data_IF_108090083445
#
_entry.id   IF_108090083445
#
_cell.length_a   1.000
_cell.length_b   1.000
_cell.length_c   1.000
_cell.angle_alpha   90.00
_cell.angle_beta   90.00
_cell.angle_gamma   90.00
#
_symmetry.space_group_name_H-M   'P 1'
#
loop_
_entity.id
_entity.type
_entity.pdbx_description
1 polymer ?
#
# COMPACT_ATOMS: atom_id res chain seq x y z
N UNK A 1 -50.78 11.39 6.01
CA UNK A 1 -49.60 11.96 4.88
C UNK A 1 -48.03 13.01 5.64
N UNK A 2 -47.40 12.26 5.88
CA UNK A 2 -46.20 12.96 6.74
C UNK A 2 -44.54 12.23 6.82
N UNK A 3 -43.87 12.22 5.62
CA UNK A 3 -43.24 11.33 5.28
C UNK A 3 -41.86 11.82 5.94
N UNK A 4 -41.43 11.65 7.37
CA UNK A 4 -39.96 11.71 7.45
C UNK A 4 -39.20 11.50 6.75
N UNK A 5 -38.03 12.05 6.11
CA UNK A 5 -36.83 11.44 5.59
C UNK A 5 -35.99 10.97 6.13
N UNK A 6 -35.44 9.93 6.55
CA UNK A 6 -34.06 9.14 6.95
C UNK A 6 -33.03 9.61 6.57
N UNK A 7 -32.01 10.10 7.66
CA UNK A 7 -30.97 10.75 6.91
C UNK A 7 -30.48 9.05 6.42
N UNK A 8 -29.67 9.47 4.89
CA UNK A 8 -29.03 8.57 4.40
C UNK A 8 -27.61 8.00 5.06
N UNK A 9 -27.24 7.08 5.09
CA UNK A 9 -25.96 6.65 6.23
C UNK A 9 -25.29 5.94 5.25
N UNK A 10 -24.44 6.39 4.69
CA UNK A 10 -23.48 6.24 3.94
C UNK A 10 -22.33 4.84 4.41
N UNK A 11 -21.72 3.87 3.43
CA UNK A 11 -21.49 2.50 3.75
C UNK A 11 -20.25 3.08 3.71
N UNK A 12 -19.32 2.55 4.86
CA UNK A 12 -17.93 2.88 5.02
C UNK A 12 -16.58 2.04 4.38
N UNK A 13 -17.15 0.82 3.92
CA UNK A 13 -16.48 0.17 3.33
C UNK A 13 -15.52 0.10 1.60
N UNK A 14 -16.30 1.43 1.12
CA UNK A 14 -15.46 2.30 0.11
C UNK A 14 -14.56 3.49 0.45
N UNK A 15 -14.15 3.62 2.23
CA UNK A 15 -13.41 4.51 2.58
C UNK A 15 -11.84 4.00 2.32
N UNK A 16 -11.24 4.12 1.01
CA UNK A 16 -10.18 4.18 0.73
C UNK A 16 -10.35 6.07 1.79
N UNK A 17 -8.84 6.01 2.17
CA UNK A 17 -8.79 7.58 2.56
C UNK A 17 -8.46 8.27 1.09
N UNK A 18 -9.60 8.90 0.76
CA UNK A 18 -9.67 9.84 -0.01
C UNK A 18 -10.43 10.67 0.85
N UNK A 19 -10.11 11.20 2.23
CA UNK A 19 -10.35 11.97 2.87
C UNK A 19 -9.63 13.21 1.90
N UNK A 20 -9.59 13.73 0.58
CA UNK A 20 -9.89 14.85 -0.18
C UNK A 20 -11.25 14.94 -0.05
N UNK A 21 -12.45 15.58 -0.01
CA UNK A 21 -13.35 15.79 -0.12
C UNK A 21 -13.43 16.53 -1.25
N UNK A 22 -14.26 15.89 -2.24
CA UNK A 22 -14.57 16.60 -3.55
C UNK A 22 -15.32 17.84 -3.17
N UNK A 23 -14.41 18.90 -2.66
CA UNK A 23 -15.03 19.94 -2.34
C UNK A 23 -15.54 20.72 -3.87
N UNK A 24 -16.77 20.78 -3.81
CA UNK A 24 -17.25 22.08 -4.20
C UNK A 24 -16.76 23.17 -4.30
N UNK A 25 -15.31 23.24 -4.38
CA UNK A 25 -14.44 24.80 -4.75
C UNK A 25 -14.19 24.61 -6.02
N UNK A 26 -13.37 25.96 -6.73
CA UNK A 26 -12.94 26.52 -7.64
C UNK A 26 -12.39 24.81 -8.84
N UNK A 27 -12.93 24.92 -9.77
CA UNK A 27 -12.08 23.88 -10.23
C UNK A 27 -10.69 23.32 -9.87
N UNK A 28 -10.18 22.32 -9.75
CA UNK A 28 -8.86 22.17 -9.23
C UNK A 28 -7.68 22.18 -10.74
N UNK A 29 -7.05 23.02 -10.42
CA UNK A 29 -5.84 23.40 -11.65
C UNK A 29 -5.70 22.01 -11.74
N UNK A 30 -5.57 22.18 -13.65
CA UNK A 30 -5.14 21.24 -14.63
C UNK A 30 -3.59 21.39 -14.22
N UNK A 31 -3.58 20.37 -14.26
CA UNK A 31 -1.62 20.03 -14.22
C UNK A 31 -1.54 19.61 -15.17
N UNK A 32 -0.82 19.50 -16.10
CA UNK A 32 0.08 18.93 -17.17
C UNK A 32 1.55 18.36 -16.65
N UNK A 33 1.81 17.22 -16.82
CA UNK A 33 3.11 17.00 -16.81
C UNK A 33 3.63 16.15 -18.61
N UNK A 34 4.44 16.83 -18.70
CA UNK A 34 5.47 16.52 -20.28
C UNK A 34 6.69 15.45 -19.52
N UNK A 35 6.55 14.30 -20.42
CA UNK A 35 8.20 13.42 -20.85
C UNK A 35 8.24 12.28 -21.34
N UNK A 36 8.96 11.62 -21.49
CA UNK A 36 9.40 10.03 -21.70
C UNK A 36 8.60 9.01 -20.92
N UNK A 37 7.29 8.69 -21.60
CA UNK A 37 6.74 7.34 -20.35
C UNK A 37 8.14 6.08 -20.37
N UNK A 38 9.24 6.33 -20.47
CA UNK A 38 10.05 5.60 -20.21
C UNK A 38 10.75 6.32 -19.54
N UNK A 39 10.66 7.02 -18.71
CA UNK A 39 11.42 7.66 -18.04
C UNK A 39 11.43 7.58 -16.48
N UNK A 40 12.11 7.09 -15.73
CA UNK A 40 12.04 6.75 -14.26
C UNK A 40 11.60 7.47 -13.58
N UNK A 41 12.48 9.26 -13.87
CA UNK A 41 11.76 10.36 -13.39
C UNK A 41 10.66 11.02 -13.38
N UNK A 42 10.33 10.91 -15.07
CA UNK A 42 8.55 11.10 -15.28
C UNK A 42 7.64 10.64 -14.10
N UNK A 43 8.01 9.01 -14.25
CA UNK A 43 7.06 8.11 -13.36
C UNK A 43 7.00 8.88 -11.94
N UNK A 44 8.18 8.66 -11.15
CA UNK A 44 7.99 9.16 -10.12
C UNK A 44 7.61 10.52 -9.55
N UNK A 45 7.73 11.83 -10.91
CA UNK A 45 6.96 12.76 -10.73
C UNK A 45 5.39 12.81 -10.79
N UNK A 46 4.85 11.98 -12.20
CA UNK A 46 3.70 11.35 -12.05
C UNK A 46 3.58 10.77 -10.62
N UNK A 47 3.94 10.12 -10.22
CA UNK A 47 3.16 9.12 -9.15
C UNK A 47 3.13 10.33 -7.95
N UNK A 48 4.18 11.09 -7.48
CA UNK A 48 3.91 12.41 -7.03
C UNK A 48 2.95 13.23 -6.43
N UNK A 49 2.06 13.39 -8.05
CA UNK A 49 1.10 14.16 -8.61
C UNK A 49 0.06 13.28 -8.74
N UNK A 50 -0.11 12.07 -8.54
CA UNK A 50 -1.42 11.32 -8.37
C UNK A 50 -1.49 11.24 -6.64
N UNK A 51 -0.73 11.78 -5.86
CA UNK A 51 -1.16 11.93 -4.79
C UNK A 51 -2.05 13.34 -4.16
N UNK A 52 -1.58 14.18 -5.35
CA UNK A 52 -2.07 15.60 -5.38
C UNK A 52 -3.47 15.43 -5.43
N UNK A 53 -4.25 15.98 -5.11
CA UNK A 53 -5.74 15.88 -5.31
C UNK A 53 -6.11 17.00 -6.77
N UNK A 54 -5.38 17.20 -7.78
CA UNK A 54 -5.08 18.00 -8.70
C UNK A 54 -5.98 16.84 -9.56
N UNK A 55 -6.11 17.96 -11.04
CA UNK A 55 -6.09 16.71 -12.51
C UNK A 55 -5.24 16.64 -13.19
N UNK A 56 -4.78 15.92 -13.14
CA UNK A 56 -3.25 15.39 -13.82
C UNK A 56 -3.65 15.24 -15.42
N UNK A 57 -2.82 15.64 -15.71
CA UNK A 57 -2.69 15.45 -17.53
C UNK A 57 -1.13 15.09 -17.86
N UNK A 58 -1.41 13.60 -18.36
CA UNK A 58 -0.21 13.42 -19.11
C UNK A 58 0.17 13.53 -20.41
N UNK A 59 1.19 14.05 -20.60
CA UNK A 59 1.37 13.97 -22.02
C UNK A 59 2.97 13.33 -22.54
N UNK A 60 2.81 12.14 -22.86
CA UNK A 60 3.94 11.58 -23.29
C UNK A 60 4.73 12.67 -24.37
N UNK A 61 5.76 12.39 -24.52
CA UNK A 61 6.86 13.42 -25.05
C UNK A 61 8.51 12.52 -25.37
N UNK A 62 9.16 12.15 -26.48
CA UNK A 62 10.29 11.58 -26.26
C UNK A 62 11.61 12.36 -26.51
N UNK A 63 10.99 13.70 -27.01
CA UNK A 63 11.82 14.83 -27.26
C UNK A 63 11.86 16.02 -25.85
N UNK A 64 12.52 16.70 -26.01
CA UNK A 64 12.90 17.59 -25.09
C UNK A 64 11.41 18.85 -24.98
N UNK A 65 10.85 18.47 -24.09
CA UNK A 65 9.93 20.18 -23.74
C UNK A 65 10.20 21.05 -23.63
N UNK A 66 10.01 22.41 -24.29
CA UNK A 66 10.24 23.60 -23.18
C UNK A 66 11.94 23.77 -23.45
N UNK A 67 12.64 22.94 -24.16
CA UNK A 67 13.98 23.47 -24.33
C UNK A 67 14.39 22.10 -23.13
N UNK A 68 13.80 21.47 -22.66
CA UNK A 68 14.28 20.42 -21.27
C UNK A 68 14.06 18.92 -21.59
N UNK A 69 15.75 18.55 -21.06
CA UNK A 69 15.46 16.96 -21.56
C UNK A 69 14.85 16.15 -20.11
N UNK A 70 14.18 16.89 -19.70
CA UNK A 70 13.43 15.86 -18.05
C UNK A 70 12.03 16.15 -17.92
N UNK A 71 11.19 15.84 -17.06
CA UNK A 71 9.83 16.28 -17.12
C UNK A 71 9.39 17.62 -16.55
N UNK A 72 8.54 17.76 -17.39
CA UNK A 72 8.11 19.52 -17.33
C UNK A 72 6.74 19.20 -16.46
N UNK A 73 6.70 20.33 -15.41
CA UNK A 73 5.40 20.01 -15.03
C UNK A 73 4.73 21.86 -15.76
N UNK A 74 3.62 21.82 -16.05
CA UNK A 74 2.98 23.25 -16.24
C UNK A 74 1.16 23.41 -15.35
N UNK A 75 1.09 24.49 -14.61
CA UNK A 75 0.10 24.75 -13.90
C UNK A 75 -0.52 25.94 -14.55
N UNK A 76 -1.11 26.20 -15.46
CA UNK A 76 -1.65 27.45 -16.15
C UNK A 76 -0.44 27.70 -17.03
N UNK A 77 -0.22 29.23 -17.11
CA UNK A 77 0.85 29.98 -17.59
C UNK A 77 2.62 29.45 -17.07
N UNK A 78 2.72 28.86 -16.07
CA UNK A 78 3.54 28.35 -15.17
C UNK A 78 4.52 27.06 -15.20
N UNK A 79 5.68 27.15 -15.57
CA UNK A 79 6.03 25.70 -16.37
C UNK A 79 7.50 25.67 -15.41
N UNK A 80 7.65 24.68 -15.18
CA UNK A 80 8.79 24.43 -13.69
C UNK A 80 9.51 23.04 -14.96
N UNK A 81 10.59 22.83 -14.51
CA UNK A 81 11.52 21.63 -14.64
C UNK A 81 12.80 22.21 -14.37
N UNK A 82 13.85 20.53 -13.94
CA UNK A 82 15.18 20.29 -13.68
C UNK A 82 15.30 19.20 -12.89
N UNK A 83 15.78 18.92 -11.80
CA UNK A 83 16.26 18.04 -10.57
C UNK A 83 15.05 17.48 -9.82
N UNK A 84 14.87 16.31 -9.87
CA UNK A 84 13.77 15.30 -8.95
C UNK A 84 13.42 16.53 -7.83
N UNK A 85 14.05 16.44 -7.18
CA UNK A 85 14.40 18.03 -5.80
C UNK A 85 13.71 18.81 -5.74
N UNK A 86 14.29 19.76 -7.44
CA UNK A 86 13.38 20.82 -7.60
C UNK A 86 11.90 20.87 -7.83
N UNK A 87 11.43 19.63 -8.72
CA UNK A 87 10.14 19.46 -9.10
C UNK A 87 9.38 18.33 -7.53
N UNK A 88 9.99 18.35 -6.91
CA UNK A 88 9.69 17.80 -5.56
C UNK A 88 9.00 19.33 -4.70
N UNK A 89 10.08 19.78 -4.53
CA UNK A 89 9.53 21.24 -3.81
C UNK A 89 8.75 22.23 -4.24
N UNK A 90 8.51 22.37 -5.96
CA UNK A 90 7.62 22.76 -6.49
C UNK A 90 6.11 22.21 -6.34
N UNK A 91 5.80 21.03 -6.39
CA UNK A 91 4.93 20.04 -6.12
C UNK A 91 4.47 20.29 -4.71
N UNK A 92 5.22 20.30 -3.35
CA UNK A 92 5.02 20.46 -1.94
C UNK A 92 4.24 22.38 -2.03
N UNK A 93 5.30 22.94 -2.59
CA UNK A 93 4.84 24.38 -2.16
C UNK A 93 3.95 25.10 -2.77
N UNK A 94 3.60 24.40 -3.95
CA UNK A 94 2.23 24.03 -4.49
C UNK A 94 1.02 23.93 -4.32
N UNK A 95 0.98 21.88 -3.29
CA UNK A 95 0.20 21.42 -3.51
C UNK A 95 0.41 20.87 -2.30
N UNK A 96 0.48 21.75 -0.87
CA UNK A 96 0.79 21.16 0.06
C UNK A 96 0.64 20.53 0.94
N UNK A 97 -0.86 19.59 0.28
CA UNK A 97 -1.65 18.61 1.18
C UNK A 97 -2.08 17.34 0.21
N UNK A 98 -1.61 16.24 0.06
CA UNK A 98 -1.67 15.82 1.55
C UNK A 98 0.29 16.19 1.43
N UNK A 99 1.11 15.81 2.03
CA UNK A 99 2.53 15.93 2.25
C UNK A 99 3.13 14.64 1.49
N UNK A 100 4.24 14.69 0.69
CA UNK A 100 5.05 13.89 -0.08
C UNK A 100 6.18 13.54 0.76
N UNK A 101 6.79 14.26 1.37
CA UNK A 101 7.95 14.89 2.12
C UNK A 101 7.66 15.36 3.49
N UNK A 102 8.06 14.13 4.58
CA UNK A 102 8.25 14.69 5.84
C UNK A 102 9.76 14.68 6.31
N UNK A 103 9.85 15.93 7.19
CA UNK A 103 11.27 16.37 7.57
C UNK A 103 11.50 15.38 8.40
N UNK A 104 12.12 14.00 8.24
CA UNK A 104 12.88 12.82 9.03
C UNK A 104 14.55 13.64 9.55
N UNK A 105 14.36 13.60 11.23
CA UNK A 105 15.43 13.84 11.96
C UNK A 105 16.38 12.09 12.32
N UNK A 106 15.56 11.27 12.48
CA UNK A 106 16.52 10.30 12.23
C UNK A 106 16.58 8.67 11.45
N UNK A 107 15.62 8.95 10.20
CA UNK A 107 15.85 8.15 9.10
C UNK A 107 16.88 7.85 8.73
N UNK A 108 17.83 8.70 8.58
CA UNK A 108 19.23 8.72 7.33
C UNK A 108 20.21 7.41 8.14
N UNK A 109 19.74 7.12 9.37
CA UNK A 109 20.74 6.39 9.90
C UNK A 109 20.14 4.94 10.07
N UNK A 110 18.89 4.82 9.64
CA UNK A 110 18.61 3.79 10.24
C UNK A 110 18.46 2.52 8.35
N UNK A 111 18.97 1.42 8.72
CA UNK A 111 19.36 0.89 7.31
C UNK A 111 18.21 0.51 6.43
N UNK A 112 18.15 0.59 4.99
CA UNK A 112 17.16 0.82 4.03
C UNK A 112 16.77 -0.65 4.35
N UNK A 113 16.64 -1.90 4.47
CA UNK A 113 15.92 -2.48 4.65
C UNK A 113 14.96 -2.69 5.79
N UNK A 114 15.23 -2.10 6.98
CA UNK A 114 14.52 -1.98 8.15
C UNK A 114 13.20 -1.03 7.60
N UNK A 115 14.03 0.13 7.51
CA UNK A 115 12.89 1.02 6.47
C UNK A 115 11.90 0.15 6.13
N UNK A 116 12.18 -0.44 4.92
CA UNK A 116 11.34 -1.05 3.87
C UNK A 116 10.37 -2.02 4.68
N UNK A 117 10.67 -2.86 5.75
CA UNK A 117 10.14 -4.27 6.38
C UNK A 117 8.72 -3.08 7.36
N UNK A 118 9.21 -2.29 7.95
CA UNK A 118 8.21 -1.47 8.56
C UNK A 118 7.56 -0.49 7.55
N UNK A 119 7.73 -0.51 5.93
CA UNK A 119 6.76 0.25 5.29
C UNK A 119 6.06 -1.26 5.04
N UNK A 120 6.14 -2.68 4.81
CA UNK A 120 5.08 -3.60 4.51
C UNK A 120 4.16 -3.57 5.82
N UNK A 121 4.65 -3.64 7.05
CA UNK A 121 4.08 -3.93 8.57
C UNK A 121 3.14 -2.58 8.28
N UNK A 122 3.36 -1.29 8.03
CA UNK A 122 1.84 -0.34 7.60
C UNK A 122 1.20 -0.75 6.93
N UNK A 123 2.01 -1.30 5.46
CA UNK A 123 0.78 -1.61 4.65
C UNK A 123 -0.01 -2.37 4.43
N UNK A 124 0.49 -3.88 5.05
CA UNK A 124 -0.33 -4.86 5.50
C UNK A 124 -1.10 -4.76 6.79
N UNK A 125 -0.87 -4.18 7.85
CA UNK A 125 -1.91 -3.97 8.60
C UNK A 125 -3.07 -3.20 8.44
N UNK A 126 -2.88 -2.02 7.52
CA UNK A 126 -3.86 -1.09 6.87
C UNK A 126 -4.99 -2.34 5.66
N UNK A 127 -3.88 -3.35 5.22
CA UNK A 127 -5.27 -3.83 4.38
C UNK A 127 -6.10 -5.01 5.46
N UNK A 128 -5.08 -5.57 6.31
CA UNK A 128 -6.07 -6.41 7.06
C UNK A 128 -6.91 -5.48 7.69
N UNK A 129 -6.76 -4.47 8.30
CA UNK A 129 -7.97 -3.36 8.74
C UNK A 129 -9.15 -3.00 8.09
N UNK A 130 -8.97 -2.65 6.59
CA UNK A 130 -9.91 -2.08 5.73
C UNK A 130 -10.44 -3.82 5.53
N UNK A 131 -9.86 -4.87 5.34
CA UNK A 131 -10.84 -6.08 5.32
C UNK A 131 -11.82 -6.41 6.38
N UNK A 132 -11.57 -5.99 7.62
CA UNK A 132 -11.90 -6.24 8.89
C UNK A 132 -13.20 -5.32 8.50
N UNK A 133 -12.93 -3.66 8.18
CA UNK A 133 -14.29 -2.83 8.18
C UNK A 133 -14.91 -3.17 7.18
N UNK A 134 -14.22 -3.77 5.38
CA UNK A 134 -15.46 -4.32 4.86
C UNK A 134 -16.12 -5.69 5.12
N UNK A 135 -15.89 -6.80 5.94
CA UNK A 135 -15.83 -7.64 6.67
C UNK A 135 -17.45 -7.38 7.54
N UNK A 136 -17.11 -6.42 8.48
CA UNK A 136 -18.03 -5.98 9.24
C UNK A 136 -19.49 -4.93 8.74
N UNK A 137 -18.89 -4.23 7.33
CA UNK A 137 -20.28 -4.29 6.23
C UNK A 137 -21.12 -4.75 5.85
N UNK A 138 -20.11 -5.69 5.48
CA UNK A 138 -21.02 -7.06 4.53
C UNK A 138 -22.27 -7.52 5.41
N UNK A 139 -21.71 -8.03 6.83
CA UNK A 139 -22.50 -8.49 7.49
C UNK A 139 -23.62 -7.19 8.05
N UNK A 140 -23.55 -6.26 7.94
CA UNK A 140 -24.05 -5.07 8.66
C UNK A 140 -25.09 -5.23 7.08
N UNK A 141 -25.22 -5.41 6.41
CA UNK A 141 -26.08 -5.10 4.99
C UNK A 141 -26.89 -6.73 5.04
N UNK A 142 -26.49 -7.81 5.72
CA UNK A 142 -27.19 -8.96 5.56
C UNK A 142 -27.82 -9.36 4.27
N UNK A 143 -26.51 -9.42 3.73
CA UNK A 143 -26.81 -9.66 1.61
C UNK A 143 -28.07 -8.71 1.39
N UNK A 144 -28.72 -7.99 1.53
CA UNK A 144 -29.72 -6.82 0.85
C UNK A 144 -28.74 -6.54 0.27
N UNK A 145 -29.13 -6.21 -1.47
CA UNK A 145 -28.56 -5.35 -2.48
C UNK A 145 -28.84 -4.17 -2.26
N UNK A 146 -27.35 -3.86 -3.05
CA UNK A 146 -27.61 -2.04 -2.46
C UNK A 146 -28.31 -1.08 -2.80
N UNK A 147 -28.62 -0.02 -1.78
CA UNK A 147 -28.98 0.83 -2.01
C UNK A 147 -28.36 2.07 -2.88
N UNK A 148 -26.82 2.14 -2.44
CA UNK A 148 -26.06 2.68 -3.53
C UNK A 148 -25.38 2.58 -4.92
N UNK A 149 -25.62 3.44 -6.12
CA UNK A 149 -25.40 2.35 -7.28
C UNK A 149 -23.58 2.12 -7.23
N UNK A 150 -22.96 2.89 -6.44
CA UNK A 150 -21.47 1.97 -6.73
C UNK A 150 -21.33 0.93 -6.51
N UNK A 151 -21.99 -0.12 -5.08
CA UNK A 151 -22.39 -1.22 -4.80
C UNK A 151 -22.32 -2.26 -5.42
N UNK A 152 -21.78 -3.26 -5.96
CA UNK A 152 -22.50 -4.78 -6.74
C UNK A 152 -23.12 -5.73 -5.88
N UNK A 153 -23.89 -6.55 -6.45
CA UNK A 153 -24.82 -7.58 -5.55
C UNK A 153 -23.55 -8.31 -4.62
N UNK A 154 -24.57 -8.90 -3.26
CA UNK A 154 -23.69 -9.30 -2.48
C UNK A 154 -22.89 -10.40 -3.06
N UNK A 155 -23.17 -10.94 -3.96
CA UNK A 155 -22.01 -12.07 -4.70
C UNK A 155 -20.94 -11.19 -5.69
N UNK A 156 -21.07 -10.48 -5.88
CA UNK A 156 -19.86 -9.39 -6.58
C UNK A 156 -18.97 -8.95 -5.40
N UNK A 157 -19.83 -8.32 -4.29
CA UNK A 157 -18.56 -7.70 -3.31
C UNK A 157 -18.38 -9.01 -2.24
N UNK A 158 -18.24 -10.05 -2.17
CA UNK A 158 -18.00 -11.13 -2.05
C UNK A 158 -16.65 -11.72 -2.72
N UNK A 159 -17.01 -11.30 -4.60
CA UNK A 159 -15.90 -11.90 -4.90
C UNK A 159 -14.76 -10.91 -4.90
N UNK A 160 -15.09 -9.82 -4.85
CA UNK A 160 -14.36 -8.29 -4.73
C UNK A 160 -12.79 -8.49 -3.44
N UNK A 161 -13.72 -8.52 -2.56
CA UNK A 161 -13.00 -9.06 -1.21
C UNK A 161 -12.33 -10.10 -1.00
N UNK A 162 -12.89 -11.49 -1.99
CA UNK A 162 -11.95 -12.58 -2.09
C UNK A 162 -10.45 -11.96 -2.75
N UNK A 163 -10.95 -11.34 -3.87
CA UNK A 163 -9.43 -11.08 -4.92
C UNK A 163 -8.54 -10.09 -3.89
N UNK A 164 -9.32 -9.00 -2.95
CA UNK A 164 -8.31 -8.30 -2.22
C UNK A 164 -7.81 -9.24 -1.25
N UNK A 165 -8.70 -9.98 -0.49
CA UNK A 165 -7.73 -11.20 0.50
C UNK A 165 -6.67 -12.16 -0.24
N UNK A 166 -6.81 -12.24 -1.06
CA UNK A 166 -5.51 -13.25 -1.97
C UNK A 166 -4.81 -12.42 -2.26
N UNK A 167 -4.98 -11.22 -2.56
CA UNK A 167 -3.43 -9.97 -2.90
C UNK A 167 -3.00 -9.97 -1.52
N UNK A 168 -3.37 -9.54 -0.71
CA UNK A 168 -2.96 -9.54 0.81
C UNK A 168 -2.12 -10.77 1.36
N UNK A 169 -2.71 -12.32 1.28
CA UNK A 169 -1.96 -13.09 1.38
C UNK A 169 -1.00 -12.93 0.61
N UNK A 170 -0.64 -13.19 -0.23
CA UNK A 170 0.26 -13.15 -1.38
C UNK A 170 1.65 -12.33 -0.69
N UNK A 171 1.63 -11.25 -0.37
CA UNK A 171 2.20 -9.96 0.24
C UNK A 171 2.69 -10.77 1.59
N UNK A 172 1.17 -10.88 2.56
CA UNK A 172 2.06 -11.56 3.72
C UNK A 172 2.61 -12.71 4.19
N UNK A 173 2.75 -13.51 2.68
CA UNK A 173 3.42 -15.13 2.69
C UNK A 173 4.81 -14.09 2.00
N UNK A 174 5.25 -13.55 0.60
CA UNK A 174 6.38 -12.26 0.89
C UNK A 174 7.11 -12.43 1.22
N UNK A 175 6.60 -11.20 2.37
CA UNK A 175 7.35 -10.51 3.67
C UNK A 175 7.90 -11.13 4.55
N UNK A 176 6.69 -12.59 5.28
CA UNK A 176 7.88 -13.68 5.85
C UNK A 176 8.66 -14.21 5.18
N UNK A 177 8.69 -14.56 4.43
CA UNK A 177 9.65 -15.38 3.28
C UNK A 177 11.17 -14.51 3.01
N UNK A 178 10.77 -13.32 2.79
CA UNK A 178 11.94 -12.23 2.80
C UNK A 178 12.89 -11.74 3.56
N UNK A 179 11.94 -12.38 5.38
CA UNK A 179 12.57 -12.12 6.62
C UNK A 179 13.09 -13.16 6.93
N UNK A 180 12.50 -14.75 6.90
CA UNK A 180 13.55 -16.03 6.72
C UNK A 180 14.92 -15.81 5.97
N UNK A 181 14.49 -15.68 4.73
CA UNK A 181 15.90 -15.91 3.93
C UNK A 181 16.62 -14.61 3.73
N UNK A 182 16.29 -13.26 4.60
CA UNK A 182 17.21 -12.33 4.03
C UNK A 182 17.55 -11.74 6.03
N UNK A 183 16.74 -11.32 6.27
CA UNK A 183 16.90 -10.72 7.90
C UNK A 183 17.50 -11.53 8.94
N UNK A 184 16.48 -12.45 8.94
CA UNK A 184 16.57 -13.23 10.34
C UNK A 184 18.01 -14.40 9.99
N UNK A 185 18.28 -15.07 8.78
CA UNK A 185 19.96 -15.31 9.11
C UNK A 185 20.99 -14.16 9.31
N UNK A 186 20.95 -13.06 9.23
CA UNK A 186 21.90 -12.09 9.52
C UNK A 186 21.83 -12.15 11.24
N UNK A 187 20.73 -12.17 11.62
CA UNK A 187 20.62 -11.40 13.18
C UNK A 187 20.99 -13.32 13.78
N UNK A 188 20.51 -14.31 13.32
CA UNK A 188 21.00 -15.61 13.81
C UNK A 188 22.57 -15.54 13.60
N UNK A 189 23.52 -15.06 13.05
CA UNK A 189 24.84 -14.64 13.20
C UNK A 189 24.80 -14.37 14.67
N UNK A 190 24.37 -13.55 14.95
CA UNK A 190 24.56 -12.95 16.49
C UNK A 190 24.24 -13.75 17.46
N UNK A 191 22.87 -14.72 17.48
CA UNK A 191 22.37 -15.22 18.09
C UNK A 191 21.42 -15.96 17.58
N UNK A 192 20.93 -16.93 17.75
CA UNK A 192 20.08 -18.21 17.04
C UNK A 192 18.87 -18.08 17.41
N UNK A 193 19.05 -17.44 18.84
CA UNK A 193 17.67 -17.82 19.62
C UNK A 193 17.26 -16.57 19.18
N UNK A 194 17.66 -15.37 18.42
CA UNK A 194 16.93 -14.20 18.01
C UNK A 194 15.67 -14.32 17.48
N UNK A 195 15.24 -14.99 16.62
CA UNK A 195 14.48 -14.75 15.52
C UNK A 195 13.23 -16.57 15.37
N UNK A 196 13.33 -16.83 16.46
CA UNK A 196 12.67 -18.21 16.73
C UNK A 196 11.52 -17.76 17.48
N UNK A 197 11.19 -16.79 17.68
CA UNK A 197 9.78 -16.65 18.08
C UNK A 197 9.17 -16.23 16.87
N UNK A 198 9.61 -15.17 16.11
CA UNK A 198 8.85 -15.01 14.88
C UNK A 198 8.76 -15.96 13.87
N UNK A 199 9.66 -16.86 13.97
CA UNK A 199 9.72 -18.12 12.85
C UNK A 199 8.34 -18.85 13.28
N UNK A 200 8.16 -18.91 14.82
CA UNK A 200 7.28 -19.62 15.37
C UNK A 200 5.66 -18.94 15.25
N UNK A 201 5.85 -17.68 14.92
CA UNK A 201 4.56 -16.59 14.65
C UNK A 201 4.28 -17.12 13.36
N UNK A 202 5.10 -17.15 12.47
CA UNK A 202 4.49 -17.75 10.79
C UNK A 202 4.08 -19.10 11.11
N UNK A 203 4.82 -19.60 11.52
CA UNK A 203 3.99 -20.83 11.46
C UNK A 203 2.86 -21.34 12.03
N UNK A 204 2.27 -20.26 12.58
CA UNK A 204 0.80 -20.54 13.44
C UNK A 204 -0.08 -19.69 12.78
N UNK A 205 0.11 -18.71 12.32
CA UNK A 205 -0.71 -17.97 11.21
C UNK A 205 -1.10 -18.14 9.89
N UNK A 206 -0.33 -19.36 9.31
CA UNK A 206 -0.11 -19.66 8.14
C UNK A 206 -1.61 -20.62 7.85
N UNK A 207 -2.13 -21.48 9.15
CA UNK A 207 -3.36 -22.04 9.21
C UNK A 207 -4.59 -20.89 9.34
N UNK A 208 -4.74 -20.14 10.06
CA UNK A 208 -5.42 -19.10 10.25
C UNK A 208 -5.84 -18.32 9.05
N UNK A 209 -4.72 -18.08 8.61
CA UNK A 209 -4.76 -17.43 7.08
C UNK A 209 -5.85 -17.98 6.08
N UNK A 210 -5.13 -19.60 6.16
CA UNK A 210 -5.33 -20.65 5.01
C UNK A 210 -6.80 -20.71 5.22
N UNK A 211 -6.90 -21.15 6.59
CA UNK A 211 -9.02 -21.04 7.28
C UNK A 211 -9.74 -19.85 6.61
N UNK A 212 -9.19 -18.63 7.18
CA UNK A 212 -9.94 -17.61 6.18
C UNK A 212 -10.04 -17.69 4.92
N UNK A 213 -9.03 -17.76 4.23
CA UNK A 213 -9.18 -18.05 2.71
C UNK A 213 -10.86 -19.09 2.41
N UNK A 214 -11.08 -19.79 3.19
CA UNK A 214 -11.83 -21.42 2.95
C UNK A 214 -13.26 -20.49 3.73
N UNK A 215 -13.25 -19.80 4.47
CA UNK A 215 -14.16 -19.22 4.59
C UNK A 215 -14.71 -18.10 3.53
N UNK A 216 -14.09 -17.19 3.32
CA UNK A 216 -14.58 -16.59 1.92
C UNK A 216 -15.10 -17.54 1.11
N UNK A 217 -14.32 -18.48 0.44
CA UNK A 217 -14.84 -19.05 -0.56
C UNK A 217 -16.51 -19.86 -0.48
N UNK A 218 -16.72 -20.50 1.14
CA UNK A 218 -17.86 -20.85 1.03
C UNK A 218 -18.80 -20.28 1.14
N UNK A 219 -18.41 -18.93 1.71
CA UNK A 219 -19.69 -17.80 1.97
C UNK A 219 -19.58 -17.29 0.21
N UNK A 220 -18.98 -17.61 -0.72
CA UNK A 220 -18.76 -17.19 -1.91
C UNK A 220 -20.42 -18.21 -2.76
N UNK A 221 -20.41 -19.50 -2.03
CA UNK A 221 -21.87 -20.32 -2.99
C UNK A 221 -22.55 -20.36 -2.00
N UNK A 222 -22.66 -19.31 -1.04
CA UNK A 222 -24.59 -19.67 0.31
C UNK A 222 -25.09 -18.50 -0.09
N UNK A 223 -26.49 -18.87 -0.12
CA UNK A 223 -27.38 -17.76 -0.16
C UNK A 223 -27.09 -17.04 0.83
N UNK A 224 -27.40 -15.49 -0.07
CA UNK A 224 -27.08 -14.45 0.79
C UNK A 224 -28.44 -14.12 1.77
N UNK A 225 -29.83 -14.53 1.16
CA UNK A 225 -30.84 -14.53 2.25
C UNK A 225 -30.32 -15.66 3.50
N UNK A 226 -29.55 -16.39 3.70
CA UNK A 226 -30.04 -17.62 4.63
C UNK A 226 -29.23 -17.07 6.02
N UNK A 227 -29.62 -18.09 7.07
CA UNK A 227 -28.74 -17.56 8.70
C UNK A 227 -28.04 -17.82 8.43
N UNK A 228 -27.43 -19.08 7.85
CA UNK A 228 -25.87 -19.56 7.53
C UNK A 228 -25.03 -18.61 7.08
N UNK A 229 -25.64 -17.64 5.90
CA UNK A 229 -24.97 -17.04 5.44
C UNK A 229 -24.45 -15.82 6.30
N UNK A 230 -25.18 -15.04 7.47
CA UNK A 230 -24.65 -14.48 7.92
C UNK A 230 -24.08 -14.91 9.13
N UNK A 231 -24.18 -15.90 9.57
CA UNK A 231 -23.03 -16.34 10.66
C UNK A 231 -21.86 -16.78 10.31
N UNK A 232 -21.80 -17.03 8.92
CA UNK A 232 -20.63 -17.09 8.04
C UNK A 232 -19.71 -15.91 8.08
N UNK A 233 -20.24 -14.77 7.77
CA UNK A 233 -20.01 -12.87 7.78
C UNK A 233 -19.68 -13.24 8.99
N UNK A 234 -20.63 -13.03 10.18
CA UNK A 234 -20.05 -12.82 11.27
C UNK A 234 -18.78 -13.47 11.80
N UNK A 235 -18.61 -15.38 11.61
CA UNK A 235 -17.94 -16.08 11.77
C UNK A 235 -16.34 -14.86 11.06
N UNK A 236 -16.25 -14.47 10.18
CA UNK A 236 -15.21 -14.39 9.09
C UNK A 236 -14.80 -13.23 9.58
N UNK A 237 -15.56 -12.02 10.02
CA UNK A 237 -15.01 -11.02 10.73
C UNK A 237 -14.52 -10.99 12.16
N UNK A 238 -14.80 -11.86 12.84
CA UNK A 238 -14.26 -12.44 14.04
C UNK A 238 -13.15 -12.69 13.76
N UNK A 239 -12.68 -13.67 12.79
CA UNK A 239 -10.94 -14.40 12.37
C UNK A 239 -10.45 -12.96 11.98
N UNK A 240 -11.04 -12.38 11.25
CA UNK A 240 -10.10 -10.86 10.30
C UNK A 240 -9.64 -9.93 11.32
N UNK A 241 -10.73 -10.26 12.72
CA UNK A 241 -10.11 -8.90 14.12
C UNK A 241 -9.13 -10.28 14.70
N UNK A 242 -9.24 -10.77 14.77
CA UNK A 242 -8.07 -11.94 15.27
C UNK A 242 -6.62 -11.81 14.48
N UNK A 243 -6.84 -11.88 13.32
CA UNK A 243 -5.67 -11.67 12.29
C UNK A 243 -5.11 -10.37 12.63
N UNK A 244 -5.64 -9.35 12.61
CA UNK A 244 -5.16 -8.11 13.10
C UNK A 244 -4.41 -7.77 14.11
N UNK A 245 -5.21 -8.50 14.95
CA UNK A 245 -4.24 -8.16 16.28
C UNK A 245 -3.15 -9.20 16.16
N UNK A 246 -3.23 -10.02 15.86
CA UNK A 246 -1.81 -11.02 15.96
C UNK A 246 -0.80 -9.94 14.85
N UNK A 247 -1.27 -9.54 13.43
CA UNK A 247 -0.56 -9.00 12.70
C UNK A 247 0.21 -7.52 13.90
N UNK A 248 -0.68 -7.18 14.57
CA UNK A 248 0.14 -5.62 15.18
C UNK A 248 0.49 -6.03 16.49
N UNK A 249 0.35 -7.47 16.95
CA UNK A 249 1.55 -7.72 17.98
C UNK A 249 2.68 -8.17 17.31
N UNK A 250 2.91 -9.19 16.51
CA UNK A 250 3.71 -9.39 15.81
C UNK A 250 4.80 -8.22 15.00
N UNK A 251 4.07 -7.28 14.24
CA UNK A 251 5.20 -6.26 13.87
C UNK A 251 5.45 -5.40 15.08
N UNK A 252 4.67 -5.35 15.90
CA UNK A 252 5.39 -4.38 17.13
C UNK A 252 6.54 -4.93 18.16
N UNK A 253 6.69 -6.22 18.42
CA UNK A 253 7.37 -7.04 18.71
C UNK A 253 8.76 -6.78 18.01
N UNK A 254 8.77 -6.87 16.46
CA UNK A 254 9.91 -7.14 15.23
C UNK A 254 10.40 -5.01 15.54
N UNK A 255 9.45 -4.26 15.38
CA UNK A 255 10.08 -3.24 15.20
C UNK A 255 10.32 -2.83 16.23
N UNK A 256 10.11 -3.13 17.93
CA UNK A 256 10.48 -2.99 18.60
C UNK A 256 11.98 -3.30 19.58
N UNK A 257 11.95 -5.06 19.12
CA UNK A 257 12.85 -5.72 19.67
C UNK A 257 13.77 -6.09 18.70
N UNK A 258 13.37 -6.80 17.50
CA UNK A 258 14.30 -7.38 16.30
C UNK A 258 14.77 -6.10 15.40
N UNK A 259 14.06 -5.53 14.38
CA UNK A 259 14.37 -4.39 13.77
C UNK A 259 15.80 -3.50 14.15
N UNK A 260 15.74 -3.02 15.48
CA UNK A 260 16.65 -2.18 15.82
C UNK A 260 18.10 -3.01 16.15
N UNK A 261 18.19 -4.53 16.04
CA UNK A 261 19.20 -4.84 15.84
C UNK A 261 20.03 -5.19 14.51
N UNK A 262 19.74 -5.02 13.59
CA UNK A 262 19.95 -4.82 12.31
C UNK A 262 21.06 -3.34 12.48
N UNK A 263 20.33 -2.20 13.62
CA UNK A 263 21.57 -1.52 13.34
C UNK A 263 22.49 -1.47 13.91
N UNK A 264 22.60 -2.58 14.56
CA UNK A 264 23.85 -3.10 15.54
C UNK A 264 24.63 -3.78 15.11
N UNK A 265 24.35 -4.84 13.90
CA UNK A 265 25.30 -5.40 12.98
C UNK A 265 26.54 -4.44 11.79
N UNK A 266 26.44 -2.91 12.41
CA UNK A 266 27.63 -2.38 11.73
C UNK A 266 27.47 -2.55 10.23
N UNK A 267 26.76 -3.06 9.33
CA UNK A 267 26.69 -3.08 7.83
C UNK A 267 27.08 -2.11 7.28
N UNK A 268 28.41 -2.25 6.22
CA UNK A 268 28.25 -1.26 5.60
C UNK A 268 27.66 -0.57 4.36
N UNK A 269 27.53 0.39 3.88
CA UNK A 269 26.61 0.78 2.77
C UNK A 269 26.60 -0.18 1.49
N UNK A 270 27.54 -0.64 1.34
CA UNK A 270 27.49 -1.95 0.50
C UNK A 270 26.58 -3.11 0.19
N UNK A 271 26.57 -3.41 1.72
CA UNK A 271 25.97 -4.71 2.01
C UNK A 271 24.63 -4.39 2.52
N UNK A 272 24.25 -3.25 3.07
CA UNK A 272 23.16 -2.78 3.06
C UNK A 272 22.29 -2.92 1.81
N UNK A 273 22.53 -1.90 0.26
CA UNK A 273 22.12 -1.95 -0.35
C UNK A 273 22.25 -3.56 -1.35
N UNK A 274 22.88 -4.31 -0.42
CA UNK A 274 22.88 -5.63 -1.66
C UNK A 274 21.78 -6.48 -0.66
N UNK A 275 21.53 -6.60 0.59
CA UNK A 275 20.78 -7.21 1.78
C UNK A 275 19.23 -6.65 0.98
N UNK A 276 19.18 -5.22 1.12
CA UNK A 276 17.73 -4.74 0.29
C UNK A 276 17.61 -4.91 -0.70
N UNK A 277 18.29 -5.00 -1.61
CA UNK A 277 18.08 -5.68 -3.51
C UNK A 277 17.83 -7.16 -2.71
N UNK A 278 18.46 -8.36 -2.21
CA UNK A 278 17.98 -9.36 -2.17
C UNK A 278 16.46 -9.84 -1.23
N UNK A 279 16.26 -8.58 -0.71
CA UNK A 279 14.82 -8.49 0.13
C UNK A 279 13.95 -8.33 -0.80
N UNK A 280 14.17 -7.25 -1.93
CA UNK A 280 13.36 -7.02 -2.75
C UNK A 280 13.00 -8.04 -3.64
N UNK A 281 14.38 -8.94 -4.13
CA UNK A 281 14.13 -9.84 -4.96
C UNK A 281 13.41 -11.48 -4.54
N UNK A 282 13.27 -11.54 -3.17
CA UNK A 282 12.54 -12.44 -2.72
C UNK A 282 10.46 -12.25 -2.76
N UNK A 283 10.62 -10.71 -3.09
CA UNK A 283 9.01 -10.54 -2.82
C UNK A 283 9.05 -10.08 -4.27
N UNK A 284 8.85 -10.48 -5.03
CA UNK A 284 8.65 -10.53 -6.57
C UNK A 284 7.57 -10.47 -7.11
N UNK A 285 6.31 -11.24 -6.76
CA UNK A 285 5.13 -10.76 -6.88
C UNK A 285 4.35 -9.15 -6.44
N UNK A 286 5.04 -8.57 -5.41
CA UNK A 286 5.11 -7.75 -4.31
C UNK A 286 5.45 -6.41 -5.49
N UNK A 287 6.58 -6.80 -5.28
CA UNK A 287 7.41 -5.87 -7.23
C UNK A 287 7.12 -5.88 -8.27
N UNK A 288 6.06 -6.79 -8.42
CA UNK A 288 5.40 -6.70 -9.65
C UNK A 288 4.10 -6.72 -10.09
N UNK A 289 3.02 -7.30 -9.80
CA UNK A 289 1.78 -7.18 -10.12
C UNK A 289 0.87 -6.71 -8.55
N UNK A 290 1.83 -6.97 -7.63
CA UNK A 290 0.57 -6.32 -6.37
C UNK A 290 1.81 -5.27 -5.63
N UNK A 291 2.21 -4.56 -6.62
CA UNK A 291 2.81 -2.99 -5.95
C UNK A 291 1.79 -1.96 -6.09
N UNK A 292 0.97 -1.71 -7.06
CA UNK A 292 -0.30 -1.18 -6.33
C UNK A 292 -0.81 -1.13 -5.39
N UNK A 293 -1.21 -2.78 -4.83
CA UNK A 293 -1.36 -3.35 -3.62
C UNK A 293 -0.78 -2.48 -2.64
N UNK A 294 0.75 -3.08 -2.49
CA UNK A 294 0.95 -2.49 -1.44
C UNK A 294 0.97 -0.89 -1.08
N UNK A 295 1.24 -0.57 -2.40
CA UNK A 295 1.71 1.27 -2.30
C UNK A 295 0.00 1.62 -1.38
N UNK A 296 -0.91 0.66 -1.58
CA UNK A 296 -2.63 1.72 -1.42
C UNK A 296 -2.46 1.43 0.28
N UNK A 297 -1.60 0.60 0.62
CA UNK A 297 -1.71 0.85 2.31
C UNK A 297 -0.92 1.78 2.95
N UNK A 298 0.25 2.33 1.92
CA UNK A 298 0.89 3.59 2.84
C UNK A 298 0.37 4.78 2.68
N UNK A 299 0.65 5.92 3.57
CA UNK A 299 0.55 7.44 2.92
C UNK A 299 1.04 8.03 1.92
N UNK A 300 0.61 8.89 1.42
CA UNK A 300 1.98 9.61 0.43
C UNK A 300 2.95 9.51 0.67
N UNK A 301 3.75 9.97 1.95
CA UNK A 301 5.36 10.03 2.37
C UNK A 301 5.89 8.90 2.46
N UNK A 302 5.16 8.08 2.59
CA UNK A 302 5.88 7.02 3.15
C UNK A 302 5.62 5.84 1.48
N UNK A 303 4.91 5.99 0.80
CA UNK A 303 4.72 5.50 -0.53
C UNK A 303 6.16 6.18 -1.33
N UNK A 304 6.25 7.16 -1.16
CA UNK A 304 7.41 8.08 -2.10
C UNK A 304 8.71 7.55 -1.24
N UNK A 305 8.50 7.22 -0.09
CA UNK A 305 9.95 6.62 0.83
C UNK A 305 10.18 5.34 0.19
N UNK A 306 9.40 4.28 -0.02
CA UNK A 306 8.58 3.24 -0.65
C UNK A 306 9.90 3.42 -1.92
N UNK A 307 9.56 3.96 -2.99
CA UNK A 307 9.89 4.30 -4.11
C UNK A 307 11.44 4.61 -4.08
N UNK A 308 11.61 5.52 -3.15
CA UNK A 308 13.29 5.72 -2.79
C UNK A 308 13.93 4.57 -3.06
N UNK A 309 13.75 4.13 -1.73
CA UNK A 309 14.08 2.55 -1.26
C UNK A 309 14.49 1.80 -2.55
N UNK A 310 13.50 1.52 -3.44
CA UNK A 310 13.21 0.59 -4.34
C UNK A 310 14.36 1.63 -5.64
N UNK A 311 14.29 2.83 -6.18
CA UNK A 311 15.30 3.65 -6.88
C UNK A 311 16.72 3.04 -6.63
N UNK A 312 17.13 3.53 -5.31
CA UNK A 312 18.45 2.82 -4.55
C UNK A 312 19.25 2.00 -4.92
N UNK A 313 18.58 0.36 -5.94
CA UNK A 313 18.84 -0.62 -5.66
C UNK A 313 18.60 -1.10 -7.15
N UNK A 314 17.91 -1.01 -8.39
CA UNK A 314 17.49 -1.08 -9.76
C UNK A 314 16.95 -0.39 -10.76
N UNK A 315 18.49 -0.27 -11.65
CA UNK A 315 18.16 0.34 -12.94
C UNK A 315 16.80 -0.12 -13.78
N UNK A 316 16.36 -1.06 -13.41
CA UNK A 316 15.34 -1.69 -13.95
C UNK A 316 13.68 -1.26 -13.13
N UNK A 317 13.74 -1.04 -12.11
CA UNK A 317 12.37 -0.20 -11.35
C UNK A 317 11.80 0.44 -11.79
N UNK A 318 11.90 1.18 -13.28
CA UNK A 318 10.96 1.50 -14.47
C UNK A 318 10.06 0.68 -14.45
N UNK A 319 9.78 -0.85 -14.93
CA UNK A 319 8.88 -1.64 -15.10
C UNK A 319 7.57 -1.55 -13.63
N UNK A 320 8.12 -1.47 -13.10
CA UNK A 320 7.29 -1.63 -11.57
C UNK A 320 6.63 0.00 -11.51
N UNK A 321 7.28 0.97 -11.99
CA UNK A 321 6.62 2.30 -11.74
C UNK A 321 6.21 2.57 -12.91
N UNK A 322 6.25 2.46 -14.25
CA UNK A 322 5.33 2.74 -15.41
C UNK A 322 4.35 1.92 -15.32
N UNK A 323 4.62 0.70 -14.51
CA UNK A 323 2.68 0.43 -14.31
C UNK A 323 1.52 1.00 -13.61
N UNK A 324 2.66 1.85 -11.94
CA UNK A 324 1.75 2.81 -11.61
C UNK A 324 1.14 3.97 -12.35
N UNK A 325 1.54 4.44 -13.23
CA UNK A 325 1.25 5.77 -13.98
C UNK A 325 0.52 4.66 -15.13
N UNK A 326 -0.11 3.93 -15.66
CA UNK A 326 -0.84 3.07 -16.58
C UNK A 326 -2.33 2.88 -16.19
N UNK A 327 -2.96 4.11 -16.26
CA UNK A 327 -4.57 4.17 -16.01
C UNK A 327 -5.05 4.96 -17.32
#
# INVERSE_FOLDING_TARGET
MGNCFNKSRKSTSENVPQDLPRARGPASPTVRLYGSSNSFFTAYIRFALLHKAVSLRFVPSETPNFGYEGPVIQVGSETVSGSRETLLHYIEARFPHPPLVIPSGDEEATPPIVRAVGLHHRSITWHVDRLVRWAADLEARRGKGSVDPGMGSPRMEVRKFAKSYSELLEVMLEHAQMEEKVLFPILDMADRELCKAAHGEHARDLPIMNGIKEDIKSIGVMDSGSPAYQEALFNLSTRLRSLLEHCKQHFLQEDMHLLPLMEAVELSKEQQRRILKQGLDVMQATHSHLFNFLLEGLRPHEAMQYLDLIASCKENSLHALLRLTVD
#
